data_IF_294873587234
#
_entry.id   IF_294873587234
#
_cell.length_a   1.000
_cell.length_b   1.000
_cell.length_c   1.000
_cell.angle_alpha   90.00
_cell.angle_beta   90.00
_cell.angle_gamma   90.00
#
_symmetry.space_group_name_H-M   'P 1'
#
loop_
_entity.id
_entity.type
_entity.pdbx_description
1 polymer ?
#
# COMPACT_ATOMS: atom_id res chain seq x y z
N UNK A 1 -4.42 -4.09 -1.24
CA UNK A 1 -5.57 -4.46 -2.14
C UNK A 1 -7.43 -3.85 -2.16
N UNK A 2 -7.47 -3.34 -1.32
CA UNK A 2 -8.78 -3.12 -0.79
C UNK A 2 -9.30 -1.81 -1.63
N UNK A 3 -8.13 -0.89 -2.49
CA UNK A 3 -8.37 0.07 -2.94
C UNK A 3 -9.12 0.13 -4.36
N UNK A 4 -9.13 -1.13 -4.93
CA UNK A 4 -10.24 -0.85 -6.10
C UNK A 4 -11.24 -1.51 -5.89
N UNK A 5 -11.61 -2.18 -5.21
CA UNK A 5 -12.78 -2.62 -4.33
C UNK A 5 -14.20 -2.16 -5.00
N UNK A 6 -15.13 -2.37 -6.17
CA UNK A 6 -16.65 -2.31 -6.13
C UNK A 6 -16.54 -1.11 -5.31
N UNK A 7 -17.11 -0.27 -4.99
CA UNK A 7 -18.64 0.65 -4.14
C UNK A 7 -17.14 1.19 -2.60
N UNK A 8 -15.76 0.60 -2.42
CA UNK A 8 -15.05 1.09 -1.86
C UNK A 8 -14.60 2.26 -1.92
N UNK A 9 -14.73 2.41 -0.67
CA UNK A 9 -14.21 4.33 -0.48
C UNK A 9 -12.63 4.51 -0.74
N UNK A 10 -12.33 4.31 -0.99
CA UNK A 10 -10.75 4.17 -1.96
C UNK A 10 -10.65 4.26 -3.51
N UNK A 11 -11.56 3.91 -3.88
CA UNK A 11 -11.72 3.64 -5.16
C UNK A 11 -12.50 5.02 -6.08
N UNK A 12 -11.37 6.00 -6.35
CA UNK A 12 -11.61 7.17 -7.54
C UNK A 12 -11.67 7.06 -8.84
N UNK A 13 -11.52 5.59 -9.29
CA UNK A 13 -11.52 5.24 -10.33
C UNK A 13 -13.10 4.96 -10.89
N UNK A 14 -13.98 4.78 -10.57
CA UNK A 14 -15.33 3.97 -10.76
C UNK A 14 -14.84 2.79 -11.57
N UNK A 15 -13.79 1.98 -11.17
CA UNK A 15 -13.90 0.74 -12.30
C UNK A 15 -14.32 0.24 -11.07
N UNK A 16 -15.10 -1.09 -11.39
CA UNK A 16 -15.54 -2.12 -11.06
C UNK A 16 -15.39 -3.36 -11.93
N UNK A 17 -15.02 -5.00 -11.03
CA UNK A 17 -15.00 -6.28 -12.17
C UNK A 17 -15.22 -7.33 -10.16
N UNK A 18 -16.40 -8.09 -10.70
CA UNK A 18 -16.73 -9.03 -10.07
C UNK A 18 -16.29 -9.89 -9.60
N UNK A 19 -14.70 -10.45 -10.26
CA UNK A 19 -13.96 -11.14 -10.12
C UNK A 19 -13.19 -10.93 -9.01
N UNK A 20 -12.40 -9.64 -9.15
CA UNK A 20 -11.53 -8.96 -8.47
C UNK A 20 -11.98 -8.75 -7.16
N UNK A 21 -13.01 -8.47 -7.45
CA UNK A 21 -13.74 -8.43 -5.26
C UNK A 21 -14.05 -9.89 -5.07
N UNK A 22 -14.56 -10.58 -5.40
CA UNK A 22 -14.17 -11.85 -5.00
C UNK A 22 -12.62 -12.29 -4.57
N UNK A 23 -11.65 -12.25 -5.50
CA UNK A 23 -10.22 -12.21 -4.87
C UNK A 23 -10.02 -11.86 -3.83
N UNK A 24 -10.22 -10.24 -4.00
CA UNK A 24 -10.30 -9.59 -2.29
C UNK A 24 -10.76 -10.07 -1.25
N UNK A 25 -11.81 -10.80 -1.35
CA UNK A 25 -13.23 -11.24 -0.23
C UNK A 25 -11.85 -12.56 -0.24
N UNK A 26 -11.98 -13.02 -0.64
CA UNK A 26 -11.03 -14.84 -0.47
C UNK A 26 -10.16 -14.68 0.30
N UNK A 27 -9.06 -13.42 -0.21
CA UNK A 27 -7.32 -13.00 0.34
C UNK A 27 -7.98 -12.85 1.68
N UNK A 28 -9.01 -12.50 2.54
CA UNK A 28 -9.57 -11.68 3.35
C UNK A 28 -9.91 -12.69 4.45
N UNK A 29 -10.58 -13.61 4.02
CA UNK A 29 -10.68 -14.83 4.74
C UNK A 29 -9.81 -16.30 4.95
N UNK A 30 -8.72 -16.13 3.54
CA UNK A 30 -7.55 -17.18 3.91
C UNK A 30 -6.58 -17.10 4.83
N UNK A 31 -6.49 -17.93 5.46
CA UNK A 31 -5.35 -18.00 6.59
C UNK A 31 -3.75 -18.52 6.50
N UNK A 32 -4.28 -19.61 5.11
CA UNK A 32 -2.92 -19.47 4.48
C UNK A 32 -1.51 -18.51 3.77
N UNK A 33 -0.55 -18.50 3.98
CA UNK A 33 -0.20 -17.60 3.06
C UNK A 33 0.50 -17.43 1.84
N UNK A 34 0.58 -18.97 1.32
CA UNK A 34 0.74 -18.91 0.30
C UNK A 34 -0.36 -19.22 -0.65
N UNK A 35 -1.64 -19.94 -0.49
CA UNK A 35 -3.01 -19.34 -1.33
C UNK A 35 -3.17 -17.93 -1.17
N UNK A 36 -3.27 -17.15 -0.05
CA UNK A 36 -3.77 -16.12 -0.32
C UNK A 36 -2.94 -14.99 -1.01
N UNK A 37 -1.32 -15.48 -0.96
CA UNK A 37 -0.64 -14.63 -2.39
C UNK A 37 -1.18 -14.98 -3.88
N UNK A 38 -1.29 -16.26 -3.70
CA UNK A 38 -2.05 -16.89 -5.37
C UNK A 38 -3.46 -16.02 -5.73
N UNK A 39 -4.05 -15.86 -4.32
CA UNK A 39 -5.12 -15.00 -4.74
C UNK A 39 -5.16 -13.16 -5.31
N UNK A 40 -4.09 -12.84 -4.68
CA UNK A 40 -3.60 -11.70 -4.61
C UNK A 40 -2.94 -11.76 -6.25
N UNK A 41 -2.26 -12.36 -6.68
CA UNK A 41 -1.45 -12.34 -7.83
C UNK A 41 -2.37 -12.43 -8.97
N UNK A 42 -3.55 -13.30 -9.18
CA UNK A 42 -4.98 -13.48 -10.03
C UNK A 42 -5.24 -11.80 -9.83
N UNK A 43 -5.58 -11.45 -8.94
CA UNK A 43 -5.91 -9.90 -8.58
C UNK A 43 -5.44 -8.79 -9.46
N UNK A 44 -3.77 -8.94 -9.11
CA UNK A 44 -3.29 -8.09 -10.04
C UNK A 44 -3.33 -8.45 -11.44
N UNK A 45 -3.41 -9.98 -11.86
CA UNK A 45 -3.51 -9.87 -13.13
C UNK A 45 -4.62 -9.07 -14.18
N UNK A 46 -5.83 -9.04 -13.58
CA UNK A 46 -6.79 -8.63 -14.08
C UNK A 46 -6.52 -6.42 -13.82
N UNK A 47 -5.72 -6.55 -12.88
CA UNK A 47 -5.81 -4.89 -12.97
C UNK A 47 -4.70 -4.38 -14.26
N UNK A 48 -3.46 -5.30 -14.24
CA UNK A 48 -2.47 -4.92 -15.60
C UNK A 48 -3.15 -5.27 -16.86
N UNK A 49 -4.29 -6.48 -16.85
CA UNK A 49 -5.33 -6.32 -18.25
C UNK A 49 -6.03 -5.23 -18.31
N UNK A 50 -7.08 -4.90 -17.59
CA UNK A 50 -7.81 -4.09 -17.89
C UNK A 50 -7.57 -2.72 -17.63
N UNK A 51 -6.57 -2.19 -16.54
CA UNK A 51 -5.51 -1.15 -16.45
C UNK A 51 -6.37 -0.13 -16.09
N UNK A 52 -6.89 0.09 -14.97
CA UNK A 52 -8.31 1.10 -14.40
C UNK A 52 -7.44 2.20 -13.25
N UNK A 53 -5.68 1.92 -13.01
CA UNK A 53 -5.03 3.38 -13.06
C UNK A 53 -3.65 2.81 -13.96
N UNK A 54 -2.62 3.88 -14.21
CA UNK A 54 -1.63 3.68 -14.66
C UNK A 54 -0.96 4.60 -13.89
N UNK A 55 0.25 3.17 -12.68
CA UNK A 55 1.37 3.39 -12.10
C UNK A 55 2.89 4.40 -12.99
N UNK A 56 3.02 5.31 -12.77
CA UNK A 56 4.31 6.03 -13.33
C UNK A 56 5.35 5.62 -12.37
N UNK A 57 5.18 5.52 -11.16
CA UNK A 57 6.74 5.46 -10.48
C UNK A 57 6.42 4.70 -9.07
N UNK A 58 7.51 4.11 -8.20
CA UNK A 58 7.29 4.06 -7.41
C UNK A 58 8.07 5.21 -6.22
N UNK A 59 7.59 6.11 -5.36
CA UNK A 59 7.74 6.28 -4.20
C UNK A 59 9.74 5.65 -3.67
N UNK A 60 10.03 6.95 -3.37
CA UNK A 60 11.14 6.51 -2.66
C UNK A 60 11.20 7.96 -1.35
N UNK A 61 11.73 7.96 -0.06
CA UNK A 61 11.38 8.57 0.84
C UNK A 61 12.45 9.73 1.04
N UNK A 62 12.88 10.28 0.39
CA UNK A 62 14.44 11.39 0.29
C UNK A 62 13.27 12.35 0.83
N UNK A 63 14.59 12.89 1.83
CA UNK A 63 14.17 14.08 2.70
C UNK A 63 15.28 14.95 3.37
N UNK A 64 15.81 16.21 3.64
CA UNK A 64 16.87 16.53 4.56
C UNK A 64 16.42 16.68 5.98
N UNK A 65 17.38 16.61 6.68
CA UNK A 65 17.24 17.30 8.22
C UNK A 65 18.47 17.81 8.33
N UNK A 66 18.03 18.18 9.66
CA UNK A 66 19.38 18.72 10.55
C UNK A 66 19.87 17.71 10.95
N UNK A 67 21.08 17.79 11.24
CA UNK A 67 22.21 17.00 12.32
C UNK A 67 21.25 16.80 13.57
N UNK A 68 20.72 17.77 14.11
CA UNK A 68 20.13 17.91 15.81
C UNK A 68 19.06 17.49 15.83
N UNK A 69 18.35 16.77 14.80
CA UNK A 69 16.95 16.27 14.74
C UNK A 69 17.98 14.41 15.23
N UNK A 70 17.26 14.16 16.06
CA UNK A 70 18.01 12.63 16.77
C UNK A 70 16.16 12.03 16.80
N UNK A 71 15.95 10.38 16.99
CA UNK A 71 15.15 9.63 16.84
C UNK A 71 14.76 9.24 15.66
N UNK A 72 15.44 9.87 14.80
CA UNK A 72 13.87 9.80 13.50
C UNK A 72 15.02 8.27 12.39
N UNK A 73 14.42 7.89 12.20
CA UNK A 73 14.75 6.19 11.37
C UNK A 73 14.08 5.87 10.92
N UNK A 74 14.82 5.74 9.50
CA UNK A 74 14.10 5.04 8.18
C UNK A 74 12.89 3.86 8.04
N UNK A 75 11.95 3.79 7.86
CA UNK A 75 11.09 2.57 7.62
C UNK A 75 10.67 2.56 7.06
N UNK A 76 9.83 1.52 5.89
CA UNK A 76 9.27 1.19 5.23
C UNK A 76 8.07 2.16 4.51
N UNK A 77 6.91 2.48 5.99
CA UNK A 77 5.83 2.95 5.41
C UNK A 77 6.23 4.90 5.83
N UNK A 78 7.51 5.21 5.96
CA UNK A 78 7.96 6.63 6.59
C UNK A 78 6.94 7.08 7.66
N UNK A 79 6.90 5.74 8.70
CA UNK A 79 6.09 6.68 10.01
C UNK A 79 7.16 6.78 10.87
N UNK A 80 7.04 7.79 11.55
CA UNK A 80 8.41 8.56 12.12
C UNK A 80 7.34 9.34 13.92
N UNK A 81 6.75 8.32 14.48
CA UNK A 81 6.17 9.24 15.61
C UNK A 81 7.33 10.19 16.37
N UNK A 82 6.47 11.10 16.38
CA UNK A 82 6.82 12.36 17.09
C UNK A 82 7.57 12.49 18.63
N UNK A 83 6.50 11.39 19.40
CA UNK A 83 7.20 11.37 20.95
C UNK A 83 8.60 10.68 21.10
N UNK A 84 9.20 10.05 20.08
CA UNK A 84 10.47 9.56 19.83
C UNK A 84 11.56 10.49 19.11
N UNK A 85 10.95 11.80 18.41
CA UNK A 85 11.91 12.62 18.29
C UNK A 85 12.31 13.79 18.86
N UNK A 86 13.39 13.98 19.01
CA UNK A 86 14.25 15.46 19.62
C UNK A 86 14.83 15.87 19.31
N UNK A 87 15.19 17.37 19.46
CA UNK A 87 16.48 18.21 19.48
C UNK A 87 17.48 17.75 20.05
N UNK A 88 18.39 17.80 19.70
CA UNK A 88 19.74 17.71 20.49
C UNK A 88 21.35 18.76 19.55
N UNK A 89 21.08 19.49 20.26
CA UNK A 89 22.29 20.32 19.42
C UNK A 89 23.91 19.81 20.08
N UNK A 90 24.64 19.71 19.41
CA UNK A 90 26.10 19.46 19.49
C UNK A 90 26.68 20.79 20.22
#
# INVERSE_FOLDING_TARGET
MDMWVTDGGHNNTGWSNTRYDELIELAAKEGDKSKRKEFFHEAEKILAAEMPMLPIYFYVSSSLRSKDVKGWYPNVLDHHPYKHVYLEKD
#
